data_IF_311315994163
#
_entry.id   IF_311315994163
#
_cell.length_a   1.000
_cell.length_b   1.000
_cell.length_c   1.000
_cell.angle_alpha   90.00
_cell.angle_beta   90.00
_cell.angle_gamma   90.00
#
_symmetry.space_group_name_H-M   'P 1'
#
loop_
_entity.id
_entity.type
_entity.pdbx_description
1 polymer ?
#
# COMPACT_ATOMS: atom_id res chain seq x y z
N UNK A 1 36.46 -11.57 23.82
CA UNK A 1 35.06 -11.40 24.15
C UNK A 1 34.25 -11.65 22.39
N UNK A 2 33.47 -12.74 22.03
CA UNK A 2 33.04 -13.17 20.75
C UNK A 2 31.62 -12.09 21.38
N UNK A 3 31.85 -11.38 20.02
CA UNK A 3 30.64 -10.03 19.17
C UNK A 3 29.74 -10.83 19.00
N UNK A 4 28.23 -11.44 19.92
CA UNK A 4 27.44 -11.52 20.17
C UNK A 4 26.24 -11.46 18.08
N UNK A 5 26.78 -12.52 17.50
CA UNK A 5 26.25 -12.17 15.92
C UNK A 5 24.62 -11.81 16.39
N UNK A 6 24.41 -10.63 15.79
CA UNK A 6 23.09 -10.04 15.88
C UNK A 6 22.16 -10.97 15.01
N UNK A 7 21.59 -11.35 15.71
CA UNK A 7 19.97 -12.48 15.45
C UNK A 7 18.96 -11.86 15.22
N UNK A 8 19.03 -10.75 14.02
CA UNK A 8 17.84 -9.94 13.25
C UNK A 8 16.60 -11.27 13.51
N UNK A 9 16.60 -12.38 13.74
CA UNK A 9 15.22 -13.28 13.03
C UNK A 9 14.72 -13.01 14.62
N UNK A 10 15.24 -13.32 15.89
CA UNK A 10 14.16 -13.44 16.66
C UNK A 10 14.09 -11.96 17.13
N UNK A 11 14.69 -10.55 16.92
CA UNK A 11 13.57 -9.46 17.25
C UNK A 11 12.92 -9.41 16.14
N UNK A 12 12.55 -9.94 15.11
CA UNK A 12 11.63 -9.56 13.96
C UNK A 12 10.70 -10.74 14.40
N UNK A 13 10.78 -12.03 14.99
CA UNK A 13 9.79 -12.80 15.44
C UNK A 13 9.09 -12.01 16.77
N UNK A 14 10.11 -11.14 17.39
CA UNK A 14 9.31 -10.81 18.70
C UNK A 14 8.24 -9.74 18.59
N UNK A 15 8.80 -9.00 17.62
CA UNK A 15 8.03 -7.58 16.90
C UNK A 15 6.84 -8.08 16.13
N UNK A 16 7.02 -9.29 15.42
CA UNK A 16 5.78 -9.31 15.28
C UNK A 16 4.54 -10.37 15.73
N UNK A 17 4.94 -10.50 16.84
CA UNK A 17 4.44 -11.34 17.84
C UNK A 17 3.66 -10.21 19.10
N UNK A 18 3.98 -8.97 19.16
CA UNK A 18 4.04 -8.00 19.82
C UNK A 18 2.82 -7.23 19.42
N UNK A 19 3.41 -6.40 17.71
CA UNK A 19 2.62 -5.93 17.34
C UNK A 19 1.93 -6.12 16.49
N UNK A 20 1.64 -7.45 16.20
CA UNK A 20 0.62 -8.28 15.46
C UNK A 20 -0.21 -9.68 16.05
N UNK A 21 0.44 -10.17 17.02
CA UNK A 21 -0.27 -11.28 17.45
C UNK A 21 0.20 -12.28 16.62
N UNK A 22 1.34 -12.00 15.62
CA UNK A 22 1.66 -13.47 14.84
C UNK A 22 2.49 -14.01 15.60
N UNK A 23 2.33 -15.35 15.12
CA UNK A 23 3.24 -16.44 15.41
C UNK A 23 3.87 -17.04 14.27
N UNK A 24 4.92 -17.38 13.97
CA UNK A 24 5.93 -18.05 13.13
C UNK A 24 5.00 -19.78 12.73
N UNK A 25 4.81 -19.66 11.60
CA UNK A 25 4.63 -21.64 10.98
C UNK A 25 5.73 -21.96 10.83
N UNK A 26 5.84 -23.52 10.60
CA UNK A 26 7.58 -23.69 10.34
C UNK A 26 6.21 -25.27 9.28
N UNK A 27 6.86 -24.97 8.29
CA UNK A 27 5.41 -25.80 7.16
C UNK A 27 6.65 -26.83 6.99
N UNK A 28 8.13 -26.50 6.57
CA UNK A 28 9.15 -27.83 5.82
C UNK A 28 9.86 -28.45 6.54
N UNK A 29 9.37 -29.61 6.40
CA UNK A 29 10.07 -30.64 7.52
C UNK A 29 11.60 -30.66 7.01
N UNK A 30 11.73 -30.59 6.07
CA UNK A 30 13.72 -30.04 5.04
C UNK A 30 14.23 -29.48 5.68
N UNK A 31 13.02 -27.90 5.93
CA UNK A 31 13.87 -26.48 6.35
C UNK A 31 13.17 -26.45 7.61
N UNK A 32 13.33 -26.74 8.74
CA UNK A 32 12.69 -26.51 9.66
C UNK A 32 12.70 -25.12 10.26
N UNK A 33 14.02 -24.79 10.28
CA UNK A 33 14.44 -23.27 10.46
C UNK A 33 13.77 -22.28 9.84
N UNK A 34 12.95 -22.12 8.70
CA UNK A 34 12.22 -21.28 8.03
C UNK A 34 10.89 -21.38 8.29
N UNK A 35 11.23 -19.78 9.01
CA UNK A 35 9.67 -19.43 9.70
C UNK A 35 8.49 -18.22 8.45
N UNK A 36 7.30 -18.99 8.64
CA UNK A 36 6.37 -18.59 7.90
C UNK A 36 5.47 -17.27 8.66
N UNK A 37 5.38 -16.03 8.35
CA UNK A 37 4.82 -15.05 9.08
C UNK A 37 3.49 -14.67 7.83
N UNK A 38 2.07 -15.21 8.59
CA UNK A 38 1.07 -15.20 7.96
C UNK A 38 0.15 -14.00 8.08
N UNK A 39 -0.90 -13.71 7.69
CA UNK A 39 -1.97 -13.22 8.30
C UNK A 39 -3.21 -14.14 8.60
N UNK A 40 -3.28 -13.93 10.19
CA UNK A 40 -4.55 -14.50 10.67
C UNK A 40 -6.04 -14.34 10.30
N UNK A 41 -6.42 -13.45 9.16
CA UNK A 41 -7.91 -13.37 8.99
C UNK A 41 -7.89 -14.12 7.52
N UNK A 42 -7.21 -13.81 6.72
CA UNK A 42 -7.02 -14.64 5.59
C UNK A 42 -6.01 -15.58 4.97
N UNK A 43 -4.98 -15.84 5.50
CA UNK A 43 -4.07 -16.80 5.23
C UNK A 43 -3.31 -16.22 4.26
N UNK A 44 -2.63 -15.05 3.75
CA UNK A 44 -1.98 -14.93 2.91
C UNK A 44 -0.87 -14.78 3.62
N UNK A 45 0.50 -14.66 2.59
CA UNK A 45 1.98 -15.03 3.68
C UNK A 45 2.40 -13.71 3.23
N UNK A 46 3.04 -12.67 4.45
CA UNK A 46 3.05 -11.44 4.41
C UNK A 46 5.24 -11.12 4.71
N UNK A 47 5.71 -12.66 5.25
CA UNK A 47 6.82 -12.40 5.22
C UNK A 47 7.28 -14.10 5.25
N UNK A 48 8.31 -14.37 5.31
CA UNK A 48 8.93 -15.64 5.00
C UNK A 48 10.10 -15.53 5.22
N UNK A 49 11.23 -16.04 6.54
CA UNK A 49 12.40 -15.55 7.51
C UNK A 49 12.78 -17.25 6.66
N UNK A 50 14.07 -17.61 6.22
CA UNK A 50 15.04 -18.41 5.42
C UNK A 50 16.22 -18.09 5.67
N UNK A 51 17.27 -19.60 6.29
CA UNK A 51 18.54 -19.06 5.97
C UNK A 51 19.21 -20.52 4.84
N UNK A 52 19.58 -19.29 4.04
CA UNK A 52 19.89 -20.06 2.83
C UNK A 52 21.38 -20.07 2.45
N UNK A 53 22.10 -21.00 1.71
CA UNK A 53 23.80 -20.79 1.52
C UNK A 53 23.80 -19.45 0.59
N UNK A 54 25.53 -19.04 0.85
CA UNK A 54 25.48 -17.81 0.06
C UNK A 54 25.72 -17.77 -1.39
N UNK A 55 26.16 -19.04 -1.53
CA UNK A 55 26.06 -19.26 -3.17
C UNK A 55 24.56 -19.68 -4.01
N UNK A 56 23.95 -19.95 -3.23
CA UNK A 56 22.59 -19.94 -3.74
C UNK A 56 21.72 -18.69 -3.85
N UNK A 57 22.42 -17.44 -3.78
CA UNK A 57 22.15 -16.03 -3.38
C UNK A 57 22.94 -15.55 -4.68
N UNK A 58 23.95 -16.13 -4.87
CA UNK A 58 25.17 -15.34 -6.17
C UNK A 58 25.75 -14.64 -5.06
N UNK A 59 26.25 -15.15 -4.00
CA UNK A 59 26.95 -13.88 -3.07
C UNK A 59 28.24 -14.79 -2.61
N UNK A 60 28.86 -14.14 -2.13
CA UNK A 60 30.79 -14.68 -2.29
C UNK A 60 30.73 -14.71 -0.51
N UNK A 61 30.70 -16.28 0.01
CA UNK A 61 30.84 -16.72 1.43
C UNK A 61 31.14 -17.82 1.38
N UNK A 62 31.19 -18.21 2.79
CA UNK A 62 30.72 -19.80 3.46
C UNK A 62 30.02 -19.88 4.14
N UNK A 63 28.67 -21.32 3.89
CA UNK A 63 27.81 -20.95 4.71
C UNK A 63 26.53 -20.77 4.36
N UNK A 64 25.82 -20.17 5.81
CA UNK A 64 24.40 -20.03 5.07
C UNK A 64 24.50 -18.07 5.61
N UNK A 65 23.29 -17.46 5.19
CA UNK A 65 22.78 -15.95 5.54
C UNK A 65 21.17 -16.26 5.51
N UNK A 66 20.83 -15.72 7.04
CA UNK A 66 19.62 -15.60 7.21
C UNK A 66 18.88 -14.40 6.58
N UNK A 67 18.30 -14.47 5.72
CA UNK A 67 17.32 -13.07 5.14
C UNK A 67 15.57 -13.50 5.45
N UNK A 68 15.02 -12.36 4.86
CA UNK A 68 13.35 -12.19 5.58
C UNK A 68 12.73 -11.78 3.69
N UNK A 69 11.64 -12.61 3.20
CA UNK A 69 11.02 -12.57 2.08
C UNK A 69 10.10 -11.49 2.95
N UNK A 70 9.53 -10.10 1.99
CA UNK A 70 8.48 -9.41 2.20
C UNK A 70 7.87 -9.47 1.30
N UNK A 71 6.51 -9.05 1.05
CA UNK A 71 5.95 -8.56 0.10
C UNK A 71 6.81 -6.89 -0.40
N UNK A 72 6.18 -6.93 -1.49
CA UNK A 72 6.53 -5.26 -1.78
C UNK A 72 5.77 -4.60 -2.89
N UNK A 73 5.70 -3.30 -3.15
CA UNK A 73 5.26 -2.83 -4.54
C UNK A 73 6.22 -3.04 -5.53
N UNK A 74 5.95 -2.90 -6.75
CA UNK A 74 7.02 -3.17 -8.11
C UNK A 74 7.69 -1.52 -7.77
N UNK A 75 6.92 -0.74 -7.21
CA UNK A 75 7.69 0.73 -7.44
C UNK A 75 8.53 0.85 -5.75
N UNK A 76 8.37 0.56 -5.17
CA UNK A 76 9.34 0.17 -4.28
C UNK A 76 10.64 -0.86 -4.11
N UNK A 77 9.82 -1.85 -5.27
CA UNK A 77 11.26 -2.68 -5.15
C UNK A 77 12.55 -1.69 -6.05
N UNK A 78 12.04 -0.76 -6.88
CA UNK A 78 13.27 -0.25 -7.74
C UNK A 78 13.86 0.59 -6.82
N UNK A 79 13.53 1.19 -5.76
CA UNK A 79 13.84 1.64 -4.53
C UNK A 79 15.43 0.98 -3.85
N UNK A 80 14.95 -0.25 -3.21
CA UNK A 80 15.15 -1.02 -2.51
C UNK A 80 16.60 -1.92 -3.14
N UNK A 81 15.95 -2.16 -4.35
CA UNK A 81 16.86 -3.32 -5.14
C UNK A 81 18.43 -2.94 -5.62
N UNK A 82 18.57 -1.39 -5.97
CA UNK A 82 20.10 -0.87 -5.89
C UNK A 82 21.03 -0.78 -4.61
N UNK A 83 20.27 -1.13 -3.52
CA UNK A 83 20.98 -0.85 -2.27
C UNK A 83 21.70 -2.02 -1.60
N UNK A 84 22.71 -1.89 -1.22
CA UNK A 84 23.17 -3.42 -0.19
C UNK A 84 22.02 -3.77 0.61
N UNK A 85 22.27 -5.01 0.99
CA UNK A 85 21.26 -5.93 1.82
C UNK A 85 20.11 -6.41 0.91
N UNK A 86 19.95 -5.92 0.09
CA UNK A 86 18.62 -5.96 -0.74
C UNK A 86 18.64 -7.18 -1.76
N UNK A 87 17.83 -8.10 -2.12
CA UNK A 87 18.06 -9.20 -3.48
C UNK A 87 16.47 -9.33 -3.79
N UNK A 88 16.86 -9.57 -5.45
CA UNK A 88 15.61 -10.22 -6.00
C UNK A 88 15.12 -11.40 -5.27
N UNK A 89 13.53 -11.54 -5.01
CA UNK A 89 13.07 -12.47 -4.16
C UNK A 89 13.27 -13.98 -4.35
N UNK A 90 14.16 -14.23 -3.28
CA UNK A 90 14.59 -15.72 -3.17
C UNK A 90 13.12 -16.82 -3.45
N UNK A 91 12.78 -17.74 -3.99
CA UNK A 91 11.56 -18.96 -4.42
C UNK A 91 10.27 -17.54 -4.46
N UNK A 92 9.97 -16.70 -4.28
CA UNK A 92 9.53 -15.55 -4.58
C UNK A 92 8.84 -14.96 -5.63
N UNK A 93 7.88 -14.42 -6.28
CA UNK A 93 7.24 -13.86 -7.69
C UNK A 93 8.48 -12.46 -7.22
N UNK A 94 9.21 -12.24 -8.16
CA UNK A 94 10.33 -10.67 -8.05
C UNK A 94 9.83 -9.84 -8.02
N UNK A 95 8.26 -9.43 -8.52
CA UNK A 95 7.51 -8.44 -9.29
C UNK A 95 7.04 -7.59 -7.71
N UNK A 96 6.72 -8.73 -6.84
CA UNK A 96 5.88 -8.57 -5.79
C UNK A 96 6.28 -8.74 -4.61
N UNK A 97 7.73 -9.52 -4.45
CA UNK A 97 8.20 -9.72 -3.29
C UNK A 97 9.72 -8.86 -3.16
N UNK A 98 10.53 -9.29 -1.92
CA UNK A 98 11.74 -8.22 -2.18
C UNK A 98 12.31 -9.53 -0.83
N UNK A 99 13.92 -9.97 -0.96
CA UNK A 99 14.50 -10.20 -0.46
C UNK A 99 15.34 -9.32 0.73
N UNK A 100 15.73 -9.52 1.78
CA UNK A 100 16.37 -8.68 2.87
C UNK A 100 17.62 -9.17 3.40
N UNK A 101 18.42 -8.94 3.12
CA UNK A 101 19.66 -9.76 4.37
C UNK A 101 19.47 -9.31 5.99
N UNK A 102 19.23 -10.61 6.62
CA UNK A 102 19.40 -9.82 8.02
C UNK A 102 20.89 -10.43 8.86
N UNK A 103 21.69 -9.87 7.90
CA UNK A 103 22.92 -10.34 8.40
C UNK A 103 24.04 -8.76 8.94
N UNK A 104 22.76 -7.93 9.12
CA UNK A 104 23.22 -6.11 9.38
C UNK A 104 23.79 -5.20 8.23
N UNK A 105 23.17 -5.56 7.07
CA UNK A 105 23.77 -4.99 5.77
C UNK A 105 22.78 -3.85 5.46
N UNK A 106 21.39 -3.88 6.65
CA UNK A 106 20.17 -3.16 6.48
C UNK A 106 19.89 -3.21 7.85
N UNK A 107 19.87 -1.84 8.34
CA UNK A 107 19.78 -1.18 9.89
C UNK A 107 17.90 -1.91 10.09
N UNK A 108 17.73 -1.92 11.17
CA UNK A 108 16.67 -2.51 11.86
C UNK A 108 15.19 -1.69 11.68
N UNK A 109 15.83 -0.41 11.54
CA UNK A 109 14.26 0.78 11.77
C UNK A 109 13.93 0.53 9.47
N UNK A 110 14.60 0.06 8.74
CA UNK A 110 14.25 -0.07 7.32
C UNK A 110 13.58 -1.45 7.48
N UNK A 111 14.23 -2.73 8.06
CA UNK A 111 13.67 -3.98 8.17
C UNK A 111 12.38 -4.36 8.70
N UNK A 112 12.48 -3.33 9.84
CA UNK A 112 10.94 -3.22 10.44
C UNK A 112 9.88 -2.55 9.74
N UNK A 113 9.77 -1.43 8.95
CA UNK A 113 9.62 -0.58 7.81
C UNK A 113 8.80 -1.39 6.53
N UNK A 114 9.84 -2.33 5.84
CA UNK A 114 9.36 -3.18 4.89
C UNK A 114 8.28 -4.16 5.18
N UNK A 115 8.56 -4.81 6.43
CA UNK A 115 7.82 -5.53 7.24
C UNK A 115 6.23 -5.05 7.19
N UNK A 116 6.27 -4.29 8.24
CA UNK A 116 5.02 -3.49 8.32
C UNK A 116 4.42 -3.06 7.07
N UNK A 117 4.83 -2.78 6.10
CA UNK A 117 4.70 -2.26 4.40
C UNK A 117 4.33 -3.69 4.28
N UNK A 118 4.24 -4.53 4.24
CA UNK A 118 4.06 -6.12 3.77
C UNK A 118 2.92 -6.83 4.32
N UNK A 119 3.25 -6.61 5.50
CA UNK A 119 1.50 -6.64 6.73
C UNK A 119 0.36 -5.74 6.34
N UNK A 120 0.66 -4.41 6.26
CA UNK A 120 -0.07 -3.71 4.87
C UNK A 120 -0.70 -4.15 3.64
N UNK A 121 0.12 -4.15 3.06
CA UNK A 121 -0.62 -4.83 1.45
C UNK A 121 -0.97 -6.20 1.60
N UNK A 122 -1.29 -6.63 2.40
CA UNK A 122 -1.81 -8.25 2.91
C UNK A 122 -3.23 -8.33 3.62
N UNK A 123 -3.06 -7.59 4.92
CA UNK A 123 -4.12 -7.51 6.20
C UNK A 123 -5.25 -7.18 5.09
N UNK A 124 -6.24 -7.63 6.21
CA UNK A 124 -7.73 -7.13 5.80
C UNK A 124 -8.06 -5.50 6.13
N UNK A 125 -9.31 -4.91 5.76
CA UNK A 125 -9.54 -3.45 6.31
C UNK A 125 -10.08 -3.97 8.17
N UNK A 126 -10.19 -4.82 8.12
CA UNK A 126 -11.01 -5.38 9.19
C UNK A 126 -9.89 -5.58 10.58
N UNK A 127 -9.03 -6.29 10.06
CA UNK A 127 -7.47 -7.02 10.80
C UNK A 127 -6.26 -5.78 10.89
N UNK A 128 -6.76 -4.32 9.91
CA UNK A 128 -6.25 -3.16 10.11
C UNK A 128 -6.94 -2.75 11.56
N UNK A 129 -8.17 -2.62 11.35
CA UNK A 129 -9.15 -1.74 12.50
C UNK A 129 -9.01 -2.43 13.76
N UNK A 130 -9.06 -3.73 13.65
CA UNK A 130 -8.93 -4.61 15.17
C UNK A 130 -7.72 -4.16 15.64
N UNK A 131 -6.55 -4.05 15.52
CA UNK A 131 -5.12 -3.54 15.60
C UNK A 131 -5.04 -2.07 15.64
N UNK A 132 -6.09 -1.05 15.69
CA UNK A 132 -5.86 0.63 15.76
C UNK A 132 -5.36 0.06 15.01
N UNK A 133 -4.60 0.08 13.59
CA UNK A 133 -3.94 0.67 12.42
C UNK A 133 -5.14 1.77 11.47
N UNK A 134 -5.16 2.60 11.62
CA UNK A 134 -5.23 3.97 10.46
C UNK A 134 -5.28 2.97 8.97
N UNK A 135 -6.53 2.50 8.26
CA UNK A 135 -5.90 1.87 6.99
C UNK A 135 -6.94 2.21 6.35
N UNK A 136 -7.11 3.44 5.56
CA UNK A 136 -7.40 3.48 4.30
C UNK A 136 -7.50 3.07 3.03
N UNK A 137 -8.06 2.88 2.23
CA UNK A 137 -7.91 3.30 0.75
C UNK A 137 -7.76 4.30 -0.12
N UNK A 138 -6.73 4.70 -0.81
CA UNK A 138 -6.33 5.96 -1.83
C UNK A 138 -7.27 5.22 -3.01
N UNK A 139 -8.34 6.04 -3.14
CA UNK A 139 -9.02 5.94 -4.69
C UNK A 139 -8.73 7.11 -5.59
N UNK A 140 -8.58 7.40 -6.98
CA UNK A 140 -8.87 8.12 -7.74
C UNK A 140 -9.84 8.22 -8.93
N UNK A 141 -10.85 9.12 -8.90
CA UNK A 141 -12.28 8.35 -9.21
C UNK A 141 -12.62 9.92 -10.14
N UNK A 142 -13.07 9.36 -11.46
CA UNK A 142 -13.35 10.54 -11.91
C UNK A 142 -14.72 11.72 -11.92
N UNK A 143 -14.46 13.06 -11.72
CA UNK A 143 -15.28 13.91 -11.86
C UNK A 143 -15.58 14.34 -13.38
N UNK A 144 -16.84 14.18 -13.55
CA UNK A 144 -16.62 14.72 -15.38
C UNK A 144 -17.89 16.08 -15.16
N UNK A 145 -16.75 17.37 -15.66
CA UNK A 145 -17.68 18.35 -15.53
C UNK A 145 -18.92 18.02 -16.31
N UNK A 146 -19.60 17.60 -17.68
CA UNK A 146 -20.67 17.99 -18.10
C UNK A 146 -21.53 17.21 -17.39
N UNK A 147 -21.22 16.60 -16.23
CA UNK A 147 -22.21 16.10 -15.19
C UNK A 147 -22.37 16.04 -13.98
N UNK A 148 -21.09 16.82 -13.24
CA UNK A 148 -20.75 17.51 -11.90
C UNK A 148 -20.09 18.45 -11.95
N UNK A 149 -20.74 20.03 -11.16
CA UNK A 149 -20.12 20.95 -11.10
C UNK A 149 -19.03 20.79 -9.75
N UNK A 150 -17.94 20.06 -9.53
CA UNK A 150 -16.97 19.77 -8.52
C UNK A 150 -16.50 20.96 -8.57
N UNK A 151 -16.00 22.17 -9.32
CA UNK A 151 -15.09 22.95 -9.17
C UNK A 151 -15.74 24.37 -8.85
N UNK A 152 -17.08 24.19 -8.86
CA UNK A 152 -17.90 25.45 -7.98
C UNK A 152 -18.50 24.83 -6.75
N UNK A 153 -19.14 23.61 -6.51
CA UNK A 153 -19.31 22.85 -5.85
C UNK A 153 -18.32 22.49 -4.01
N UNK A 154 -17.27 22.03 -4.96
CA UNK A 154 -15.93 21.65 -3.52
C UNK A 154 -15.09 22.56 -3.44
N UNK A 155 -14.84 22.86 -2.03
CA UNK A 155 -13.65 23.51 -1.24
C UNK A 155 -13.31 22.97 0.05
N UNK A 156 -12.48 23.04 0.01
CA UNK A 156 -11.71 22.19 1.37
C UNK A 156 -12.39 22.54 2.95
N UNK A 157 -12.23 21.68 3.49
CA UNK A 157 -13.76 21.49 4.44
C UNK A 157 -14.90 21.81 4.16
N UNK A 158 -15.51 21.23 2.80
CA UNK A 158 -16.64 21.46 2.51
C UNK A 158 -16.95 19.76 2.71
N UNK A 159 -18.40 19.49 2.90
CA UNK A 159 -18.71 18.05 2.57
C UNK A 159 -19.77 18.20 1.81
N UNK A 160 -20.06 17.33 0.73
CA UNK A 160 -20.82 16.81 -0.19
C UNK A 160 -21.38 15.34 -0.86
N UNK A 161 -22.56 15.36 -1.19
CA UNK A 161 -23.23 14.11 -1.65
C UNK A 161 -22.49 13.45 -2.79
N UNK A 162 -21.30 12.45 -3.51
CA UNK A 162 -20.72 12.32 -4.22
C UNK A 162 -21.17 10.91 -4.58
N UNK A 163 -20.96 10.88 -6.03
CA UNK A 163 -21.69 9.30 -6.64
C UNK A 163 -20.98 8.04 -5.98
N UNK A 164 -21.14 7.59 -5.21
CA UNK A 164 -20.56 6.17 -4.69
C UNK A 164 -20.00 5.20 -5.69
N UNK A 165 -18.51 4.89 -5.82
CA UNK A 165 -18.11 3.88 -6.96
C UNK A 165 -17.72 2.58 -6.00
N UNK A 166 -18.41 1.49 -6.43
CA UNK A 166 -18.44 -0.17 -5.64
C UNK A 166 -16.76 0.35 -5.33
N UNK A 167 -16.66 -0.51 -4.06
CA UNK A 167 -16.09 -0.39 -2.84
C UNK A 167 -15.32 0.17 -1.84
N UNK A 168 -15.87 1.78 -2.36
CA UNK A 168 -15.57 2.76 -1.32
C UNK A 168 -15.89 2.74 -0.05
N UNK A 169 -15.22 2.57 1.22
CA UNK A 169 -15.74 2.36 2.16
C UNK A 169 -15.42 3.96 3.34
N UNK A 170 -16.18 3.85 4.14
CA UNK A 170 -15.65 4.96 5.44
C UNK A 170 -14.63 5.01 5.59
N UNK A 171 -13.70 6.24 5.66
CA UNK A 171 -12.46 6.50 6.22
C UNK A 171 -11.69 6.09 5.00
N UNK A 172 -12.34 6.17 3.90
CA UNK A 172 -11.37 5.65 2.67
C UNK A 172 -11.04 7.50 1.75
N UNK A 173 -10.06 7.79 1.41
CA UNK A 173 -9.36 8.70 0.72
C UNK A 173 -9.55 8.52 -1.01
N UNK A 174 -10.87 9.80 -1.18
CA UNK A 174 -11.10 9.88 -2.75
C UNK A 174 -10.30 11.14 -3.43
N UNK A 175 -9.40 11.03 -4.47
CA UNK A 175 -8.88 12.03 -5.29
C UNK A 175 -9.79 11.92 -6.45
N UNK A 176 -10.52 13.24 -6.64
CA UNK A 176 -11.17 13.49 -7.72
C UNK A 176 -10.02 14.06 -9.16
N UNK A 177 -10.45 13.54 -10.12
CA UNK A 177 -9.83 13.56 -11.24
C UNK A 177 -10.77 14.39 -11.97
N UNK A 178 -10.44 15.27 -12.33
CA UNK A 178 -11.87 16.39 -12.97
C UNK A 178 -10.97 16.34 -14.46
N UNK A 179 -12.15 15.42 -15.61
CA UNK A 179 -11.74 15.56 -16.79
C UNK A 179 -11.43 16.62 -17.30
N UNK A 180 -11.61 16.51 -19.19
CA UNK A 180 -11.34 17.64 -19.76
C UNK A 180 -12.57 18.68 -19.60
N UNK A 181 -12.30 20.26 -19.29
CA UNK A 181 -10.80 20.43 -19.47
C UNK A 181 -9.96 20.64 -18.61
N UNK A 182 -9.95 20.41 -17.72
CA UNK A 182 -9.40 20.20 -16.61
C UNK A 182 -8.17 19.49 -16.23
N UNK A 183 -8.54 18.26 -16.68
CA UNK A 183 -7.03 17.07 -16.94
C UNK A 183 -6.74 16.84 -15.98
N UNK A 184 -6.86 17.30 -14.25
CA UNK A 184 -6.22 16.76 -13.45
C UNK A 184 -6.58 16.40 -12.05
N UNK A 185 -6.22 15.97 -11.06
CA UNK A 185 -6.79 15.65 -9.60
C UNK A 185 -6.60 17.35 -8.85
N UNK A 186 -7.70 17.53 -8.50
CA UNK A 186 -8.03 18.76 -7.86
C UNK A 186 -8.41 18.75 -6.42
N UNK A 187 -9.07 17.38 -6.14
CA UNK A 187 -9.73 17.04 -4.67
C UNK A 187 -8.89 15.99 -4.31
N UNK A 188 -8.69 16.24 -2.64
CA UNK A 188 -8.71 14.56 -1.94
C UNK A 188 -9.73 14.87 -1.09
N UNK A 189 -10.39 14.25 -0.79
CA UNK A 189 -11.62 14.06 0.35
C UNK A 189 -11.53 12.48 0.77
N UNK A 190 -12.32 12.42 2.49
CA UNK A 190 -12.36 11.42 2.86
C UNK A 190 -14.11 11.59 2.40
N UNK A 191 -14.52 10.05 2.89
CA UNK A 191 -15.34 9.24 2.55
C UNK A 191 -16.16 8.76 4.23
N UNK A 192 -16.74 10.08 4.52
CA UNK A 192 -17.56 10.24 6.12
C UNK A 192 -18.75 8.95 6.16
N UNK A 193 -19.37 8.95 5.10
CA UNK A 193 -20.46 7.87 5.01
C UNK A 193 -20.90 7.42 3.44
N UNK A 194 -21.11 5.96 3.71
CA UNK A 194 -21.17 5.34 2.11
C UNK A 194 -22.68 4.58 1.96
N UNK A 195 -22.91 4.23 0.78
CA UNK A 195 -23.72 3.28 0.82
C UNK A 195 -25.50 3.89 0.83
N UNK A 196 -25.61 5.28 0.95
CA UNK A 196 -26.49 5.84 0.58
C UNK A 196 -27.45 5.79 -0.20
N UNK A 197 -28.62 5.74 -0.23
CA UNK A 197 -29.47 5.07 -1.32
C UNK A 197 -29.98 6.32 -1.88
N UNK A 198 -30.30 6.54 -3.23
CA UNK A 198 -29.96 7.20 -4.10
C UNK A 198 -30.89 7.42 -5.25
N UNK A 199 -32.14 8.46 -5.39
CA UNK A 199 -32.82 8.21 -6.51
C UNK A 199 -32.71 8.96 -7.29
N UNK A 200 -32.34 8.86 -8.58
CA UNK A 200 -31.24 9.60 -9.45
C UNK A 200 -32.50 10.91 -10.31
N UNK A 201 -32.79 11.96 -9.96
CA UNK A 201 -33.78 13.00 -10.82
C UNK A 201 -32.93 12.91 -12.27
N UNK A 202 -32.48 12.93 -13.04
CA UNK A 202 -31.31 12.99 -13.96
C UNK A 202 -31.42 11.85 -15.15
N UNK A 203 -31.56 11.60 -16.17
CA UNK A 203 -32.04 10.59 -16.93
C UNK A 203 -30.58 10.24 -17.81
N UNK A 204 -29.87 11.34 -17.21
CA UNK A 204 -28.39 10.55 -18.56
C UNK A 204 -27.47 9.35 -17.67
N UNK A 205 -27.54 9.64 -16.24
CA UNK A 205 -26.74 8.69 -15.46
C UNK A 205 -27.97 8.06 -14.20
N UNK A 206 -27.34 6.68 -13.90
CA UNK A 206 -28.18 5.77 -13.13
C UNK A 206 -27.30 6.04 -11.98
N UNK A 207 -27.50 6.80 -10.76
CA UNK A 207 -27.00 6.59 -9.98
C UNK A 207 -28.19 6.13 -8.80
N UNK A 208 -27.62 4.82 -8.41
CA UNK A 208 -28.29 3.56 -6.87
C UNK A 208 -28.02 3.93 -5.63
N UNK A 209 -26.53 4.63 -5.63
CA UNK A 209 -26.68 4.92 -3.86
C UNK A 209 -25.02 6.53 -4.24
N UNK A 210 -24.64 7.13 -3.04
CA UNK A 210 -24.15 7.65 -2.70
C UNK A 210 -23.68 7.85 -1.62
N UNK A 211 -22.62 8.57 -1.73
CA UNK A 211 -21.67 8.94 -0.41
C UNK A 211 -20.75 10.15 0.17
N UNK A 212 -21.41 10.29 1.11
CA UNK A 212 -21.35 11.21 2.02
C UNK A 212 -19.34 11.45 1.92
N UNK A 213 -18.74 13.27 1.18
CA UNK A 213 -17.56 12.74 1.27
C UNK A 213 -17.19 14.49 1.76
N UNK A 214 -16.32 14.37 2.46
CA UNK A 214 -15.33 15.82 2.75
C UNK A 214 -13.79 16.39 1.93
N UNK A 215 -13.82 17.26 2.13
CA UNK A 215 -12.92 18.25 0.68
C UNK A 215 -11.41 18.31 2.05
N UNK A 216 -10.62 17.41 2.15
CA UNK A 216 -9.52 17.58 2.97
C UNK A 216 -8.65 18.63 2.25
N UNK A 217 -8.57 18.61 1.12
CA UNK A 217 -7.58 19.29 0.17
C UNK A 217 -7.72 19.71 -0.74
N UNK A 218 -7.38 20.72 -1.15
CA UNK A 218 -7.93 21.60 -2.78
C UNK A 218 -6.18 21.53 -3.33
N UNK A 219 -6.28 21.11 -4.65
CA UNK A 219 -5.02 21.52 -5.46
C UNK A 219 -5.18 22.31 -6.83
N UNK A 220 -4.38 22.87 -7.02
CA UNK A 220 -4.42 23.57 -8.09
C UNK A 220 -3.98 22.83 -9.60
N UNK A 221 -4.91 22.91 -10.58
CA UNK A 221 -4.42 22.22 -11.69
C UNK A 221 -3.63 21.93 -12.14
N UNK A 222 -2.49 22.80 -11.87
CA UNK A 222 -0.82 22.17 -12.26
C UNK A 222 -0.23 21.73 -11.66
N UNK A 223 -1.15 20.99 -10.32
CA UNK A 223 0.47 20.67 -9.15
C UNK A 223 0.41 18.93 -9.62
N UNK A 224 -1.37 18.96 -10.26
CA UNK A 224 -1.12 16.98 -10.45
C UNK A 224 -2.04 17.02 -11.72
N UNK A 225 -1.18 17.65 -12.96
CA UNK A 225 -1.97 17.49 -14.46
C UNK A 225 -1.88 16.04 -14.60
N UNK A 226 -2.54 15.18 -15.79
CA UNK A 226 -2.76 14.18 -16.34
C UNK A 226 -1.04 13.71 -16.68
N UNK A 227 -0.41 14.41 -17.37
CA UNK A 227 0.91 14.51 -17.86
C UNK A 227 1.90 13.88 -16.30
N UNK A 228 1.72 14.08 -15.23
CA UNK A 228 2.41 14.02 -13.83
C UNK A 228 1.94 12.55 -13.80
N UNK A 229 0.71 12.56 -13.80
CA UNK A 229 -0.19 11.22 -13.54
C UNK A 229 0.38 10.15 -13.79
N UNK A 230 0.49 10.23 -15.49
CA UNK A 230 1.16 9.25 -16.16
C UNK A 230 2.26 8.66 -16.01
N UNK A 231 3.25 9.56 -15.45
CA UNK A 231 4.73 9.23 -14.65
C UNK A 231 4.48 8.14 -13.76
N UNK A 232 3.58 8.05 -13.10
CA UNK A 232 3.27 7.03 -12.15
C UNK A 232 1.91 6.06 -12.48
N UNK A 233 2.16 6.18 -13.87
CA UNK A 233 0.99 4.53 -14.27
C UNK A 233 -0.22 4.70 -14.44
N UNK A 234 -0.80 6.43 -14.75
CA UNK A 234 -2.25 6.58 -14.50
C UNK A 234 -2.13 7.01 -15.51
N UNK A 235 -2.92 6.00 -16.87
CA UNK A 235 -3.30 6.97 -18.17
C UNK A 235 -4.29 7.06 -18.54
N UNK A 236 -5.45 6.29 -18.18
CA UNK A 236 -6.61 6.82 -18.53
C UNK A 236 -7.53 6.96 -16.90
N UNK A 237 -8.01 7.62 -16.75
CA UNK A 237 -9.31 7.25 -15.28
C UNK A 237 -10.55 7.61 -16.21
N UNK A 238 -11.03 6.78 -16.45
CA UNK A 238 -12.44 6.01 -17.05
C UNK A 238 -13.27 5.94 -15.64
N UNK A 239 -12.81 5.23 -14.39
CA UNK A 239 -13.92 4.97 -12.91
C UNK A 239 -12.43 4.79 -12.27
N UNK A 240 -13.33 4.69 -10.98
CA UNK A 240 -12.55 4.45 -10.11
C UNK A 240 -11.15 3.44 -9.63
N UNK A 241 -10.36 3.72 -9.27
CA UNK A 241 -8.92 2.63 -9.18
C UNK A 241 -8.33 3.20 -8.36
N UNK A 242 -7.35 2.26 -7.30
CA UNK A 242 -6.35 2.73 -6.70
C UNK A 242 -5.23 3.40 -6.80
N UNK A 243 -5.14 4.26 -5.75
CA UNK A 243 -3.89 5.31 -6.20
C UNK A 243 -2.52 4.37 -6.19
N UNK A 244 -1.34 4.59 -7.18
CA UNK A 244 0.08 3.86 -7.01
C UNK A 244 0.59 4.69 -5.68
N UNK A 245 1.40 3.88 -5.21
CA UNK A 245 1.98 4.04 -4.06
C UNK A 245 3.06 5.22 -4.40
N UNK A 246 3.59 5.18 -5.04
CA UNK A 246 4.93 6.44 -5.22
C UNK A 246 3.90 7.52 -5.76
N UNK A 247 2.53 7.59 -6.50
CA UNK A 247 2.02 8.64 -6.27
C UNK A 247 1.35 9.12 -5.09
N UNK A 248 0.95 8.59 -4.04
CA UNK A 248 0.48 8.67 -2.89
C UNK A 248 1.93 9.50 -2.34
N UNK A 249 3.06 8.96 -1.77
CA UNK A 249 4.52 8.92 -1.53
C UNK A 249 4.49 10.45 -1.64
N UNK A 250 4.44 10.59 -3.31
CA UNK A 250 4.82 12.29 -4.07
C UNK A 250 3.55 13.18 -3.52
N UNK A 251 2.58 13.30 -3.29
CA UNK A 251 0.90 14.36 -2.75
C UNK A 251 1.55 14.36 -1.32
N UNK A 252 2.13 13.39 -1.02
CA UNK A 252 2.34 13.35 0.59
C UNK A 252 3.74 14.45 0.92
N UNK A 253 4.35 14.19 -0.01
CA UNK A 253 5.48 14.96 0.30
C UNK A 253 5.44 16.75 -0.75
N UNK A 254 4.01 16.87 -0.87
CA UNK A 254 3.61 18.71 -1.45
C UNK A 254 3.16 19.08 -0.11
N UNK A 255 2.78 18.60 0.70
CA UNK A 255 2.34 19.54 2.13
C UNK A 255 3.23 19.64 3.40
#
# INVERSE_FOLDING_TARGET
>A
MAKRQIDFKEDVLLYVLQQYGTEPEYLWKSYPDYAILRQADNRKWYAVIMSVPYATLGLSGSGKVTLMNVKCSPEMLSLFLAQKGFLPAYHMNKTHWLSILLDGSVDKETVIFLLNQSFDLTATRLRKQKLGLISHTEWIVPANPKYYDVESELKEGKEILWKQSNNIAVGDIVYLYVTEPTAAIRYQCEALEVNIPYQSKQTEIRVDRVMKIKCLKEFDKKELPREKLRAFGVTAVRGPRKMPFALSEEIKLMN
#
